data_IF_768756277920
#
_entry.id   IF_768756277920
#
_cell.length_a   1.000
_cell.length_b   1.000
_cell.length_c   1.000
_cell.angle_alpha   90.00
_cell.angle_beta   90.00
_cell.angle_gamma   90.00
#
_symmetry.space_group_name_H-M   'P 1'
#
loop_
_entity.id
_entity.type
_entity.pdbx_description
1 polymer ?
#
# COMPACT_ATOMS: atom_id res chain seq x y z
N UNK A 1 -7.30 25.73 6.99
CA UNK A 1 -7.26 25.10 5.36
C UNK A 1 -7.34 26.08 4.39
N UNK A 2 -7.86 27.30 4.31
CA UNK A 2 -7.25 28.97 3.77
C UNK A 2 -5.53 29.12 3.97
N UNK A 3 -5.12 28.69 5.13
CA UNK A 3 -3.65 29.46 5.50
C UNK A 3 -2.86 27.84 5.39
N UNK A 4 -3.85 26.76 5.10
CA UNK A 4 -2.71 25.28 4.83
C UNK A 4 -2.28 25.54 2.98
N UNK A 5 -3.80 26.01 2.19
CA UNK A 5 -3.12 26.45 0.77
C UNK A 5 -2.32 27.58 0.91
N UNK A 6 -2.77 28.83 1.14
CA UNK A 6 -1.89 29.56 1.02
C UNK A 6 -0.82 29.99 1.37
N UNK A 7 -0.14 29.23 2.33
CA UNK A 7 1.25 28.85 2.71
C UNK A 7 1.82 27.71 1.92
N UNK A 8 1.14 26.77 0.98
CA UNK A 8 1.84 25.79 0.43
C UNK A 8 2.81 26.02 -0.53
N UNK A 9 3.03 24.50 -0.99
CA UNK A 9 4.33 24.66 -2.07
C UNK A 9 3.93 23.30 -3.16
N UNK A 10 4.44 23.96 -4.15
CA UNK A 10 4.61 22.64 -5.10
C UNK A 10 5.63 22.02 -5.24
N UNK A 11 5.56 21.05 -5.06
CA UNK A 11 6.74 19.66 -5.48
C UNK A 11 6.73 18.56 -6.19
N UNK A 12 7.14 19.21 -7.15
CA UNK A 12 7.34 18.84 -8.53
C UNK A 12 5.54 18.62 -9.25
N UNK A 13 5.02 17.12 -9.23
CA UNK A 13 3.68 17.33 -9.65
C UNK A 13 2.67 17.09 -8.74
N UNK A 14 3.12 17.53 -7.24
CA UNK A 14 1.82 17.39 -6.35
C UNK A 14 1.87 19.34 -5.89
N UNK A 15 0.94 19.55 -5.09
CA UNK A 15 1.13 20.63 -4.47
C UNK A 15 0.57 19.94 -2.53
N UNK A 16 1.67 20.09 -2.08
CA UNK A 16 2.00 20.36 -0.62
C UNK A 16 1.25 21.21 0.58
N UNK A 17 0.49 21.04 1.10
CA UNK A 17 -0.37 22.23 2.12
C UNK A 17 0.54 22.19 3.28
N UNK A 18 0.95 24.12 3.79
CA UNK A 18 1.90 23.60 4.77
C UNK A 18 1.56 22.89 6.37
N UNK A 19 2.57 22.11 6.89
CA UNK A 19 2.37 21.10 7.32
C UNK A 19 1.77 21.56 9.11
N UNK A 20 2.22 23.01 9.16
CA UNK A 20 2.20 23.38 10.90
C UNK A 20 0.37 24.16 10.41
N UNK A 21 -0.01 24.52 9.50
CA UNK A 21 -1.40 25.10 9.06
C UNK A 21 -2.37 23.84 9.20
N UNK A 22 -2.38 22.95 8.34
CA UNK A 22 -3.01 21.53 8.26
C UNK A 22 -3.38 20.71 9.90
N UNK A 23 -2.26 20.75 10.41
CA UNK A 23 -2.41 20.34 11.81
C UNK A 23 -3.43 20.98 12.37
N UNK A 24 -3.98 22.17 12.55
CA UNK A 24 -4.84 22.98 12.73
C UNK A 24 -6.36 22.97 12.79
N UNK A 25 -6.46 22.14 11.47
CA UNK A 25 -7.77 22.04 10.34
C UNK A 25 -8.69 20.93 11.60
N UNK A 26 -9.78 21.27 11.50
CA UNK A 26 -10.83 19.88 11.78
C UNK A 26 -10.74 19.11 10.84
N UNK A 27 -10.40 17.87 12.02
CA UNK A 27 -10.69 16.33 10.72
C UNK A 27 -12.18 16.24 10.95
N UNK A 28 -13.03 16.79 9.93
CA UNK A 28 -14.14 16.85 9.60
C UNK A 28 -14.51 16.36 7.68
N UNK A 29 -15.80 15.20 7.85
CA UNK A 29 -15.55 14.91 6.06
C UNK A 29 -16.30 15.97 5.72
N UNK A 30 -15.88 15.69 4.56
CA UNK A 30 -16.33 16.79 3.34
C UNK A 30 -17.07 17.21 2.94
N UNK A 31 -18.38 15.76 3.54
CA UNK A 31 -19.74 16.12 3.53
C UNK A 31 -20.55 16.73 4.33
N UNK A 32 -20.32 16.66 5.68
CA UNK A 32 -19.79 17.31 7.02
C UNK A 32 -19.91 18.63 6.90
N UNK A 33 -18.24 18.85 6.24
CA UNK A 33 -18.07 20.42 5.92
C UNK A 33 -18.76 21.03 4.90
N UNK A 34 -19.43 20.37 4.11
CA UNK A 34 -19.46 21.18 3.01
C UNK A 34 -20.86 21.05 2.53
N UNK A 35 -20.79 19.35 1.77
CA UNK A 35 -22.37 19.02 1.28
C UNK A 35 -22.99 19.16 1.74
N UNK A 36 -23.75 18.58 3.13
CA UNK A 36 -24.66 19.13 4.01
C UNK A 36 -24.96 20.49 3.95
N UNK A 37 -24.75 21.58 3.63
CA UNK A 37 -24.71 22.76 3.98
C UNK A 37 -24.64 23.65 2.64
N UNK A 38 -24.29 23.03 1.84
CA UNK A 38 -24.29 23.86 0.59
C UNK A 38 -25.91 23.78 -0.33
N UNK A 39 -26.13 24.91 -0.58
CA UNK A 39 -27.54 25.49 -1.30
C UNK A 39 -27.25 25.24 -3.20
N UNK A 40 -25.87 24.50 -3.41
CA UNK A 40 -25.74 24.69 -4.72
C UNK A 40 -25.06 23.21 -5.17
N UNK A 41 -26.08 22.22 -5.00
CA UNK A 41 -25.90 21.23 -5.50
C UNK A 41 -26.67 20.13 -6.36
N UNK A 42 -26.11 20.07 -7.37
CA UNK A 42 -26.80 19.00 -8.70
C UNK A 42 -26.31 17.64 -8.43
N UNK A 43 -27.70 16.74 -8.61
CA UNK A 43 -26.96 14.99 -8.25
C UNK A 43 -26.92 14.56 -10.00
N UNK A 44 -26.51 13.73 -10.35
CA UNK A 44 -26.68 12.68 -11.60
C UNK A 44 -27.36 11.36 -10.89
N UNK A 45 -28.48 10.72 -11.57
CA UNK A 45 -28.53 8.99 -11.22
C UNK A 45 -27.63 8.80 -12.40
N UNK A 46 -26.69 7.46 -11.56
CA UNK A 46 -25.72 6.97 -12.31
C UNK A 46 -26.07 5.08 -12.36
N UNK A 47 -26.12 4.21 -13.41
CA UNK A 47 -26.09 2.86 -13.18
C UNK A 47 -25.00 2.37 -13.83
N UNK A 48 -24.07 2.40 -13.32
CA UNK A 48 -22.72 1.53 -13.83
C UNK A 48 -21.99 0.37 -12.49
N UNK A 49 -22.84 -0.27 -11.59
CA UNK A 49 -22.25 -1.33 -10.59
C UNK A 49 -21.20 -0.64 -10.03
N UNK A 50 -21.65 0.70 -9.52
CA UNK A 50 -20.77 1.26 -8.74
C UNK A 50 -20.67 0.92 -6.79
N UNK A 51 -19.54 0.52 -6.29
CA UNK A 51 -19.54 -0.31 -4.99
C UNK A 51 -17.93 0.72 -4.41
N UNK A 52 -18.16 1.19 -3.13
CA UNK A 52 -17.32 1.80 -2.82
C UNK A 52 -15.82 1.00 -2.07
N UNK A 53 -15.94 -0.54 -2.40
CA UNK A 53 -15.00 -1.18 -1.94
C UNK A 53 -14.43 -0.81 -0.81
N UNK A 54 -15.02 -0.76 0.34
CA UNK A 54 -14.46 -0.86 1.63
C UNK A 54 -14.21 -1.45 2.73
N UNK A 55 -14.21 -2.80 2.22
CA UNK A 55 -13.78 -4.22 3.12
C UNK A 55 -13.40 -5.30 2.14
N UNK A 56 -12.83 -6.45 2.16
CA UNK A 56 -11.97 -7.61 2.04
C UNK A 56 -13.32 -8.21 1.67
N UNK A 57 -14.45 -8.32 1.91
CA UNK A 57 -15.88 -8.77 1.68
C UNK A 57 -16.52 -8.39 0.49
N UNK A 58 -16.64 -6.77 0.20
CA UNK A 58 -16.94 -6.37 -0.63
C UNK A 58 -16.14 -6.18 -1.96
N UNK A 59 -14.73 -6.60 -1.67
CA UNK A 59 -13.83 -7.20 -3.17
C UNK A 59 -14.41 -8.52 -3.50
N UNK A 60 -14.57 -9.76 -2.44
CA UNK A 60 -14.92 -10.71 -2.46
C UNK A 60 -16.46 -10.82 -3.28
N UNK A 61 -17.23 -10.06 -2.75
CA UNK A 61 -18.54 -10.12 -3.44
C UNK A 61 -19.06 -9.81 -4.92
N UNK A 62 -17.95 -8.51 -5.11
CA UNK A 62 -17.62 -7.98 -6.81
C UNK A 62 -17.08 -8.94 -7.99
N UNK A 63 -15.80 -9.88 -6.70
CA UNK A 63 -14.68 -10.69 -7.33
C UNK A 63 -15.43 -12.11 -8.42
N UNK A 64 -15.02 -12.55 -9.16
CA UNK A 64 -15.42 -13.76 -9.60
C UNK A 64 -15.31 -14.70 -8.97
N UNK A 65 -15.96 -15.80 -8.69
CA UNK A 65 -15.66 -17.08 -8.36
C UNK A 65 -15.95 -18.47 -8.78
N UNK A 66 -15.31 -19.39 -8.48
CA UNK A 66 -15.14 -20.71 -8.49
C UNK A 66 -16.63 -21.38 -8.03
N UNK A 67 -16.82 -22.38 -8.74
CA UNK A 67 -17.70 -23.22 -7.94
C UNK A 67 -17.85 -23.52 -6.66
N UNK A 68 -16.63 -23.33 -5.81
CA UNK A 68 -17.35 -23.26 -4.49
C UNK A 68 -17.18 -21.84 -3.74
N UNK A 69 -17.67 -20.88 -4.78
CA UNK A 69 -17.52 -19.86 -4.20
C UNK A 69 -16.29 -18.99 -3.71
N UNK A 70 -15.33 -19.81 -4.02
CA UNK A 70 -13.63 -19.22 -3.74
C UNK A 70 -13.90 -17.64 -4.37
N UNK A 71 -13.32 -17.06 -3.83
CA UNK A 71 -11.95 -16.00 -4.92
C UNK A 71 -10.30 -16.01 -4.86
N UNK A 72 -9.86 -16.47 -5.91
CA UNK A 72 -8.19 -16.72 -5.45
C UNK A 72 -7.86 -15.64 -6.49
N UNK A 73 -6.93 -15.01 -6.39
CA UNK A 73 -5.86 -14.06 -6.56
C UNK A 73 -4.34 -15.18 -6.44
N UNK A 74 -3.31 -14.68 -7.51
CA UNK A 74 -1.68 -15.22 -7.61
C UNK A 74 -1.46 -16.55 -7.33
N UNK A 75 -0.61 -17.13 -6.76
CA UNK A 75 -0.24 -18.58 -6.62
C UNK A 75 -1.21 -18.90 -5.48
N UNK A 76 -2.02 -19.88 -5.57
CA UNK A 76 -2.93 -20.40 -4.52
C UNK A 76 -3.42 -21.94 -5.17
N UNK A 77 -3.62 -23.13 -3.85
CA UNK A 77 -3.69 -23.91 -3.77
C UNK A 77 -5.46 -24.37 -2.80
N UNK A 78 -6.41 -24.57 -3.40
CA UNK A 78 -7.40 -25.03 -2.27
C UNK A 78 -7.69 -26.52 -3.01
N UNK A 79 -8.12 -27.09 -1.10
CA UNK A 79 -8.32 -28.31 -1.45
C UNK A 79 -9.48 -27.88 -0.01
N UNK A 80 -10.85 -29.09 -0.39
CA UNK A 80 -11.60 -28.89 0.61
C UNK A 80 -12.45 -27.20 1.00
N UNK A 81 -12.38 -26.46 0.41
CA UNK A 81 -12.26 -24.64 0.79
C UNK A 81 -13.63 -24.02 -0.01
N UNK A 82 -14.03 -23.28 0.75
CA UNK A 82 -15.54 -22.68 -0.07
C UNK A 82 -15.74 -21.41 0.91
N UNK A 83 -16.63 -20.38 0.02
CA UNK A 83 -16.65 -19.08 0.18
C UNK A 83 -15.36 -18.64 0.54
N UNK A 84 -14.39 -18.48 0.36
CA UNK A 84 -13.22 -18.00 0.81
C UNK A 84 -12.87 -16.70 -0.07
N UNK A 85 -11.94 -16.03 0.11
CA UNK A 85 -10.81 -15.31 -0.02
C UNK A 85 -9.49 -15.37 -0.16
N UNK A 86 -8.93 -16.02 -1.10
CA UNK A 86 -7.07 -16.15 -0.97
C UNK A 86 -6.70 -15.38 -1.90
N UNK A 87 -5.44 -14.61 -1.02
CA UNK A 87 -4.45 -13.66 -2.18
C UNK A 87 -3.05 -13.90 -1.64
N UNK A 88 -2.52 -14.21 -2.43
CA UNK A 88 -0.96 -14.44 -2.68
C UNK A 88 -0.44 -13.86 -3.86
N UNK A 89 0.55 -12.82 -2.96
CA UNK A 89 0.93 -12.08 -3.79
C UNK A 89 2.63 -12.03 -4.01
N UNK A 90 3.24 -12.93 -2.98
CA UNK A 90 4.89 -12.91 -3.27
C UNK A 90 5.18 -14.56 -2.46
N UNK A 91 4.12 -15.49 -2.01
CA UNK A 91 4.23 -16.94 -1.73
C UNK A 91 2.96 -17.42 -2.47
N UNK A 92 3.11 -18.98 -2.52
CA UNK A 92 2.20 -19.91 -2.31
C UNK A 92 1.40 -19.98 -0.76
N UNK A 93 -0.01 -19.36 -1.31
CA UNK A 93 -1.19 -19.97 -0.23
C UNK A 93 -1.35 -21.34 -0.49
N UNK A 94 -1.54 -22.30 0.25
CA UNK A 94 -2.57 -23.54 0.24
C UNK A 94 -3.61 -23.04 1.47
N UNK A 95 -4.84 -23.56 1.66
CA UNK A 95 -5.88 -23.98 1.96
C UNK A 95 -6.67 -25.01 2.34
N UNK A 96 -7.19 -25.71 3.07
CA UNK A 96 -7.61 -27.16 3.39
C UNK A 96 -8.74 -26.73 4.10
N UNK A 97 -9.59 -26.88 4.03
CA UNK A 97 -11.14 -27.76 5.33
C UNK A 97 -11.40 -26.09 5.63
N UNK A 98 -11.04 -24.75 4.93
CA UNK A 98 -11.09 -23.90 5.63
C UNK A 98 -12.77 -23.23 4.44
N UNK A 99 -13.24 -22.46 5.02
CA UNK A 99 -14.73 -21.88 5.00
C UNK A 99 -14.97 -20.50 5.11
N UNK A 100 -16.10 -19.54 4.30
CA UNK A 100 -15.75 -18.44 4.89
C UNK A 100 -14.94 -17.17 5.25
N UNK A 101 -13.75 -17.50 5.14
CA UNK A 101 -12.10 -17.29 5.79
C UNK A 101 -11.79 -16.24 4.32
N UNK A 102 -11.16 -14.98 5.18
CA UNK A 102 -10.40 -14.37 4.46
C UNK A 102 -8.41 -14.79 4.79
N UNK A 103 -8.04 -14.94 3.58
CA UNK A 103 -6.44 -15.29 3.59
C UNK A 103 -6.27 -14.08 2.62
N UNK A 104 -4.88 -13.24 3.47
CA UNK A 104 -4.58 -12.25 2.35
C UNK A 104 -2.93 -12.44 2.74
N UNK A 105 -2.23 -12.58 1.53
CA UNK A 105 -0.80 -12.73 1.88
C UNK A 105 0.12 -11.82 0.92
N UNK A 106 0.53 -10.49 1.28
CA UNK A 106 1.57 -9.49 0.96
C UNK A 106 2.59 -9.94 1.18
N UNK A 107 3.79 -8.76 0.79
CA UNK A 107 5.31 -8.99 0.95
C UNK A 107 5.27 -8.84 2.35
N UNK A 108 4.66 -8.38 2.92
CA UNK A 108 5.14 -7.59 4.63
C UNK A 108 4.49 -8.30 5.73
N UNK A 109 3.28 -8.75 5.08
CA UNK A 109 1.95 -9.74 6.53
C UNK A 109 1.26 -10.48 6.13
N UNK A 110 0.59 -11.41 6.61
CA UNK A 110 -0.41 -12.48 6.38
C UNK A 110 -1.39 -12.25 6.98
N UNK A 111 -2.86 -11.40 6.85
CA UNK A 111 -3.99 -11.38 7.33
C UNK A 111 -4.89 -12.37 7.10
N UNK A 112 -5.37 -13.49 8.48
CA UNK A 112 -6.28 -14.26 8.11
C UNK A 112 -7.40 -14.35 9.39
N UNK A 113 -8.66 -14.08 8.39
CA UNK A 113 -9.95 -13.29 9.63
C UNK A 113 -11.24 -14.41 9.31
N UNK A 114 -11.81 -14.32 9.48
CA UNK A 114 -13.85 -14.48 8.73
C UNK A 114 -14.03 -13.38 7.83
N UNK A 115 -14.43 -13.94 6.77
CA UNK A 115 -14.84 -12.61 5.89
C UNK A 115 -15.81 -11.87 6.15
N UNK A 116 -16.60 -11.99 6.96
CA UNK A 116 -17.79 -11.40 7.83
C UNK A 116 -16.99 -10.54 8.68
N UNK A 117 -15.66 -10.69 9.20
CA UNK A 117 -15.31 -9.60 9.88
C UNK A 117 -14.20 -8.55 9.14
N UNK A 118 -13.96 -8.88 7.60
CA UNK A 118 -13.18 -8.38 6.98
C UNK A 118 -12.89 -6.59 7.43
N UNK A 119 -13.80 -6.32 8.06
CA UNK A 119 -13.62 -4.79 8.30
C UNK A 119 -12.57 -4.36 9.82
N UNK A 120 -12.69 -5.72 10.53
CA UNK A 120 -11.76 -5.55 11.71
C UNK A 120 -10.06 -5.25 11.73
N UNK A 121 -9.94 -5.41 10.02
CA UNK A 121 -8.16 -4.69 9.99
C UNK A 121 -8.36 -3.56 10.64
N UNK A 122 -9.04 -2.51 10.26
CA UNK A 122 -8.97 -1.49 11.34
C UNK A 122 -8.62 -1.39 12.34
N UNK A 123 -8.56 -2.32 13.08
CA UNK A 123 -8.63 -2.42 14.94
C UNK A 123 -6.52 -3.53 15.10
N UNK A 124 -6.39 -3.65 13.61
CA UNK A 124 -5.13 -4.57 13.78
C UNK A 124 -3.87 -3.54 13.47
N UNK A 125 -4.40 -2.47 12.38
CA UNK A 125 -3.48 -1.13 11.92
C UNK A 125 -3.50 -0.10 13.23
N UNK A 126 -4.88 0.16 14.11
CA UNK A 126 -4.23 0.77 15.29
C UNK A 126 -3.55 0.13 16.27
N UNK A 127 -3.37 -1.11 16.17
CA UNK A 127 -2.54 -1.68 17.05
C UNK A 127 -0.57 -1.66 16.94
N UNK A 128 -0.63 -1.91 15.55
CA UNK A 128 0.20 -1.51 14.77
C UNK A 128 0.88 -0.68 14.93
N UNK A 129 0.03 0.60 14.43
CA UNK A 129 0.61 1.78 14.83
C UNK A 129 0.99 2.52 16.61
N UNK A 130 0.76 1.82 17.20
CA UNK A 130 0.43 1.77 18.91
C UNK A 130 1.76 1.09 19.28
N UNK A 131 2.09 -0.03 18.37
CA UNK A 131 3.36 -0.79 18.89
C UNK A 131 4.47 -0.27 18.03
N UNK A 132 4.39 0.70 17.12
CA UNK A 132 5.26 1.55 16.40
C UNK A 132 6.35 0.57 15.26
N UNK A 133 5.21 -0.50 14.82
CA UNK A 133 5.73 -1.61 13.74
C UNK A 133 5.58 -1.11 12.04
N UNK A 134 5.97 -1.72 11.23
CA UNK A 134 6.50 -0.88 10.51
C UNK A 134 5.34 -1.05 9.05
N UNK A 135 4.48 -2.42 9.11
CA UNK A 135 3.88 -3.07 8.22
C UNK A 135 2.07 -2.19 7.72
N UNK A 136 2.52 -1.00 8.34
CA UNK A 136 1.43 -0.31 8.75
C UNK A 136 1.35 0.70 7.38
N UNK A 137 2.95 1.58 7.38
CA UNK A 137 3.25 2.77 7.31
C UNK A 137 4.70 2.16 5.82
N UNK A 138 5.28 1.54 5.49
CA UNK A 138 6.17 1.15 4.89
C UNK A 138 6.03 0.03 3.93
N UNK A 139 5.42 -0.02 3.02
CA UNK A 139 5.26 -1.06 2.07
C UNK A 139 6.56 -1.68 1.59
N UNK A 140 6.88 -2.74 1.09
CA UNK A 140 8.48 -3.25 0.96
C UNK A 140 8.96 -2.49 0.07
N UNK A 141 7.94 -2.06 -1.23
CA UNK A 141 8.44 -1.11 -2.33
C UNK A 141 8.16 0.09 -2.14
N UNK A 142 8.91 1.02 -1.99
CA UNK A 142 9.19 2.56 -2.38
C UNK A 142 9.52 2.64 -3.56
N UNK A 143 8.59 4.11 -4.32
CA UNK A 143 8.73 5.01 -5.31
C UNK A 143 9.25 6.49 -5.41
N UNK A 144 10.41 6.38 -6.08
CA UNK A 144 10.71 7.71 -5.85
C UNK A 144 10.70 8.36 -7.75
N UNK A 145 10.91 9.40 -7.95
CA UNK A 145 11.15 10.38 -9.09
C UNK A 145 12.26 9.18 -10.12
N UNK A 146 13.26 8.60 -9.43
CA UNK A 146 14.18 7.78 -9.86
C UNK A 146 13.72 6.84 -10.31
N UNK A 147 12.97 6.20 -10.17
CA UNK A 147 12.49 4.50 -9.82
C UNK A 147 11.57 4.16 -8.75
N UNK A 148 12.39 2.84 -8.33
CA UNK A 148 11.78 2.53 -7.00
C UNK A 148 13.03 1.65 -6.46
N UNK A 149 12.96 1.67 -4.99
CA UNK A 149 13.77 0.45 -4.08
C UNK A 149 12.50 -0.16 -3.73
N UNK A 150 13.03 -1.86 -3.25
CA UNK A 150 12.34 -2.56 -2.57
C UNK A 150 13.11 -3.32 -1.64
N UNK A 151 12.88 -3.30 -0.14
CA UNK A 151 13.83 -4.15 0.66
C UNK A 151 13.44 -5.38 0.56
N UNK A 152 14.45 -6.38 0.43
CA UNK A 152 14.72 -7.50 0.37
C UNK A 152 14.55 -8.36 1.82
N UNK A 153 15.60 -7.71 2.43
CA UNK A 153 16.01 -8.44 4.07
C UNK A 153 16.91 -6.81 4.73
N UNK A 154 16.18 -6.88 6.08
CA UNK A 154 16.78 -5.72 6.99
C UNK A 154 17.18 -6.53 8.00
N UNK A 155 18.86 -6.31 8.35
CA UNK A 155 19.17 -6.86 9.78
C UNK A 155 19.52 -5.93 10.69
N UNK A 156 19.84 -6.06 12.12
CA UNK A 156 20.76 -4.89 12.63
C UNK A 156 21.94 -4.00 11.98
N UNK A 157 22.50 -5.20 11.62
CA UNK A 157 23.90 -4.49 10.25
C UNK A 157 23.98 -5.02 9.25
N UNK A 158 23.16 -5.14 8.28
CA UNK A 158 23.07 -5.47 6.89
C UNK A 158 21.36 -5.02 6.08
N UNK A 159 21.49 -4.27 4.96
CA UNK A 159 20.30 -4.32 4.34
C UNK A 159 20.46 -4.57 3.21
N UNK A 160 19.26 -5.69 2.42
CA UNK A 160 19.47 -5.96 1.22
C UNK A 160 18.23 -5.18 0.43
N UNK A 161 18.38 -4.38 -0.69
CA UNK A 161 17.85 -3.68 -1.28
C UNK A 161 17.89 -4.27 -2.83
N UNK A 162 16.42 -4.08 -4.11
CA UNK A 162 16.63 -4.32 -5.03
C UNK A 162 16.22 -2.65 -5.24
N UNK A 163 17.05 -2.24 -6.24
CA UNK A 163 17.06 -1.50 -6.54
C UNK A 163 16.50 -1.23 -8.06
N UNK A 164 15.65 -0.45 -8.51
CA UNK A 164 15.00 -0.19 -10.08
C UNK A 164 15.25 1.18 -10.47
N UNK A 165 16.41 1.72 -10.82
CA UNK A 165 16.51 2.77 -12.02
C UNK A 165 16.18 3.13 -13.43
N UNK A 166 15.10 3.76 -13.42
CA UNK A 166 14.37 4.67 -14.89
C UNK A 166 15.28 4.65 -15.78
N UNK A 167 15.17 4.70 -17.55
CA UNK A 167 15.94 5.32 -17.88
C UNK A 167 16.71 6.17 -17.98
N UNK A 168 17.91 7.01 -18.20
CA UNK A 168 18.36 8.59 -17.88
C UNK A 168 18.39 9.05 -16.54
N UNK A 169 17.14 8.47 -15.28
CA UNK A 169 17.35 8.67 -14.00
C UNK A 169 19.10 8.23 -13.25
N UNK A 170 19.05 9.19 -12.14
CA UNK A 170 20.21 8.41 -11.49
C UNK A 170 20.06 9.21 -9.66
N UNK A 171 20.55 7.93 -8.93
CA UNK A 171 20.77 7.76 -7.68
C UNK A 171 21.57 9.34 -7.24
N UNK A 172 21.12 9.90 -5.39
CA UNK A 172 21.82 10.44 -5.27
C UNK A 172 23.58 10.64 -4.51
N UNK A 173 24.23 10.86 -4.79
CA UNK A 173 25.73 10.20 -4.24
C UNK A 173 25.52 10.42 -2.70
N UNK A 174 25.77 9.58 -2.27
CA UNK A 174 25.94 9.19 -0.51
C UNK A 174 26.83 8.82 -0.07
N UNK A 175 27.33 9.75 1.07
CA UNK A 175 28.75 9.40 1.64
C UNK A 175 28.59 8.55 2.90
N UNK A 176 29.36 7.66 3.22
CA UNK A 176 29.08 6.60 4.34
C UNK A 176 30.63 6.41 5.18
N UNK A 177 30.72 6.51 6.76
CA UNK A 177 32.01 6.58 7.32
C UNK A 177 31.67 4.81 7.94
N UNK A 178 30.96 4.56 7.92
CA UNK A 178 31.12 2.81 8.71
C UNK A 178 30.15 2.13 7.98
N UNK A 179 30.04 2.55 6.26
CA UNK A 179 29.05 1.19 5.51
C UNK A 179 29.94 0.84 4.21
N UNK A 180 30.44 -0.59 4.25
CA UNK A 180 30.49 -1.05 2.97
C UNK A 180 29.03 -1.60 1.92
N UNK A 181 29.18 -0.65 0.78
CA UNK A 181 28.34 -1.15 0.10
C UNK A 181 28.48 -2.13 -1.34
N UNK A 182 27.63 -3.63 -1.34
CA UNK A 182 28.10 -4.27 -2.83
C UNK A 182 26.89 -4.11 -3.86
N UNK A 183 27.05 -3.87 -5.08
CA UNK A 183 26.29 -3.68 -6.11
C UNK A 183 26.50 -4.63 -7.16
N UNK A 184 24.91 -5.06 -7.42
CA UNK A 184 24.95 -6.33 -8.56
C UNK A 184 23.79 -5.43 -9.36
N UNK A 185 24.26 -5.68 -10.80
CA UNK A 185 23.88 -5.49 -11.69
C UNK A 185 22.60 -6.34 -12.38
N UNK A 186 21.47 -6.69 -12.11
CA UNK A 186 21.07 -7.92 -12.21
C UNK A 186 19.97 -8.40 -13.45
N UNK A 187 20.07 -6.87 -14.13
CA UNK A 187 19.46 -6.69 -15.62
C UNK A 187 19.53 -5.17 -15.94
N UNK A 188 20.10 -4.68 -17.40
CA UNK A 188 20.16 -3.32 -17.71
C UNK A 188 22.06 -3.08 -17.60
N UNK A 189 22.09 -1.26 -17.57
CA UNK A 189 23.06 -1.02 -17.73
C UNK A 189 23.56 -0.04 -16.83
N UNK A 190 24.13 -0.07 -15.89
CA UNK A 190 24.50 1.11 -15.02
C UNK A 190 26.01 1.83 -14.96
N UNK A 191 25.87 3.14 -14.93
CA UNK A 191 26.98 4.02 -14.97
C UNK A 191 27.29 3.84 -13.04
N UNK A 192 28.62 3.62 -12.85
CA UNK A 192 28.30 3.67 -10.86
C UNK A 192 30.01 5.18 -11.06
N UNK A 193 29.52 5.81 -10.11
CA UNK A 193 30.25 6.74 -9.49
C UNK A 193 31.31 6.21 -8.47
N UNK A 194 32.11 6.10 -7.96
CA UNK A 194 32.49 5.97 -6.74
C UNK A 194 34.40 6.39 -6.31
N UNK A 195 34.22 7.59 -5.02
CA UNK A 195 35.20 8.56 -5.07
C UNK A 195 34.64 9.95 -5.31
N UNK A 196 35.85 10.85 -4.73
CA UNK A 196 35.67 12.03 -5.05
C UNK A 196 35.55 12.49 -6.94
N UNK A 197 34.96 13.38 -7.43
CA UNK A 197 35.08 14.42 -8.21
C UNK A 197 36.30 15.34 -7.93
#
# INVERSE_FOLDING_TARGET
MREAVENGETDGNFFRFSAESIEHCPSVSFDYAIMEKTSMAAVVTADFGWSDIGSWEALWDVSPKDDSGNVTVGDVILEDTSNCFVKAEKKLVASVGMEDTLVVETADAVLVAPLSRSQDVKKIVSRLKKEKRDEYSVHTTVYRPWGSYTVLEEQPRFQIKRITVNPGAKLSLQLHHHRSEHWVVVSGTARVTNGEN
#
